data_IF_884134842633
#
_entry.id   IF_884134842633
#
_cell.length_a   1.000
_cell.length_b   1.000
_cell.length_c   1.000
_cell.angle_alpha   90.00
_cell.angle_beta   90.00
_cell.angle_gamma   90.00
#
_symmetry.space_group_name_H-M   'P 1'
#
loop_
_entity.id
_entity.type
_entity.pdbx_description
1 polymer ?
#
# COMPACT_ATOMS: atom_id res chain seq x y z
N UNK A 1 0.88 12.61 -19.28
CA UNK A 1 1.23 13.78 -19.60
C UNK A 1 2.84 13.88 -19.81
N UNK A 2 3.47 13.55 -20.31
CA UNK A 2 5.27 13.84 -20.37
C UNK A 2 5.52 15.15 -20.17
N UNK A 3 6.08 15.91 -19.40
CA UNK A 3 6.26 17.50 -19.14
C UNK A 3 7.62 17.96 -20.32
N UNK A 4 7.03 17.55 -21.55
CA UNK A 4 8.26 17.64 -22.47
C UNK A 4 9.01 19.01 -22.40
N UNK A 5 8.79 20.01 -21.39
CA UNK A 5 9.69 21.07 -20.49
C UNK A 5 10.81 20.65 -19.64
N UNK A 6 11.01 19.26 -19.37
CA UNK A 6 11.38 19.07 -18.25
C UNK A 6 13.00 19.17 -19.00
N UNK A 7 13.50 18.76 -20.42
CA UNK A 7 14.68 18.67 -21.05
C UNK A 7 15.43 20.22 -21.24
N UNK A 8 14.42 21.09 -21.49
CA UNK A 8 14.71 22.33 -22.00
C UNK A 8 14.63 23.26 -20.72
N UNK A 9 14.53 22.70 -19.22
CA UNK A 9 14.40 23.72 -18.11
C UNK A 9 15.89 24.05 -17.42
N UNK A 10 16.79 22.73 -17.41
CA UNK A 10 17.63 22.87 -16.77
C UNK A 10 19.01 21.89 -18.04
N UNK A 11 19.39 22.79 -18.84
CA UNK A 11 19.95 22.11 -19.74
C UNK A 11 21.58 21.95 -19.57
N UNK A 12 22.04 20.23 -19.59
CA UNK A 12 22.91 19.85 -19.01
C UNK A 12 23.15 19.62 -17.44
N UNK A 13 21.86 20.00 -16.37
CA UNK A 13 22.28 19.73 -15.13
C UNK A 13 21.39 18.71 -15.20
N UNK A 14 21.92 17.65 -15.39
CA UNK A 14 21.59 16.08 -14.94
C UNK A 14 20.83 15.70 -13.98
N UNK A 15 21.61 16.17 -12.17
CA UNK A 15 21.49 15.91 -11.00
C UNK A 15 19.70 16.83 -11.11
N UNK A 16 19.76 17.93 -11.59
CA UNK A 16 18.02 18.72 -10.91
C UNK A 16 17.73 17.79 -12.01
N UNK A 17 17.36 17.40 -13.34
CA UNK A 17 16.79 17.19 -14.47
C UNK A 17 15.97 15.66 -13.76
N UNK A 18 16.85 15.32 -13.04
CA UNK A 18 16.52 14.16 -12.35
C UNK A 18 15.74 14.04 -11.45
N UNK A 19 16.15 14.55 -10.18
CA UNK A 19 15.53 15.49 -9.22
C UNK A 19 14.02 16.06 -9.20
N UNK A 20 13.64 16.25 -10.65
CA UNK A 20 12.49 17.33 -11.17
C UNK A 20 11.52 15.82 -11.90
N UNK A 21 12.23 14.54 -11.67
CA UNK A 21 11.71 13.59 -12.54
C UNK A 21 11.14 12.78 -11.37
N UNK A 22 12.11 12.36 -10.11
CA UNK A 22 11.42 11.81 -8.94
C UNK A 22 10.26 13.04 -8.31
N UNK A 23 10.47 14.08 -8.12
CA UNK A 23 9.53 15.40 -7.30
C UNK A 23 7.96 14.87 -8.14
N UNK A 24 8.13 14.95 -9.73
CA UNK A 24 7.20 14.13 -10.35
C UNK A 24 5.86 13.18 -10.05
N UNK A 25 7.27 11.71 -10.15
CA UNK A 25 6.99 10.34 -9.09
C UNK A 25 5.77 10.38 -8.07
N UNK A 26 7.19 11.47 -7.05
CA UNK A 26 6.34 11.61 -5.69
C UNK A 26 4.78 12.43 -5.36
N UNK A 27 4.72 13.67 -6.33
CA UNK A 27 3.44 14.09 -6.24
C UNK A 27 2.20 12.89 -7.41
N UNK A 28 2.70 12.66 -8.29
CA UNK A 28 1.74 11.67 -8.75
C UNK A 28 1.56 10.40 -7.75
N UNK A 29 2.32 9.69 -6.79
CA UNK A 29 2.21 8.63 -5.45
C UNK A 29 1.16 9.19 -5.02
N UNK A 30 1.08 10.61 -4.26
CA UNK A 30 0.51 11.02 -3.02
C UNK A 30 -0.48 11.59 -3.62
N UNK A 31 -1.23 11.93 -4.71
CA UNK A 31 -2.26 12.38 -5.29
C UNK A 31 -3.04 10.63 -5.91
N UNK A 32 -4.06 11.09 -5.18
CA UNK A 32 -5.51 9.85 -5.93
C UNK A 32 -5.63 10.10 -7.29
N UNK A 33 -5.58 11.10 -7.91
CA UNK A 33 -5.87 11.43 -9.72
C UNK A 33 -4.65 11.42 -10.35
N UNK A 34 -2.79 10.86 -9.62
CA UNK A 34 -1.69 10.58 -10.28
C UNK A 34 -2.06 9.30 -11.20
N UNK A 35 -0.89 10.51 -11.85
CA UNK A 35 -0.54 9.23 -13.66
C UNK A 35 0.51 7.55 -13.06
N UNK A 36 -0.46 6.92 -13.39
CA UNK A 36 -0.18 5.35 -12.84
C UNK A 36 1.04 5.11 -13.88
N UNK A 37 1.21 5.71 -14.37
CA UNK A 37 2.52 5.07 -15.30
C UNK A 37 3.71 6.05 -14.58
N UNK A 38 3.48 6.82 -13.92
CA UNK A 38 4.77 8.26 -13.52
C UNK A 38 4.42 7.92 -12.03
N UNK A 39 4.26 6.85 -11.19
CA UNK A 39 4.42 7.05 -9.56
C UNK A 39 5.03 6.22 -9.34
N UNK A 40 5.83 5.71 -7.88
CA UNK A 40 6.41 5.34 -7.17
C UNK A 40 5.60 4.09 -7.17
N UNK A 41 6.15 2.26 -7.65
CA UNK A 41 5.21 1.90 -7.38
C UNK A 41 5.07 0.89 -5.72
N UNK A 42 6.66 1.19 -5.59
CA UNK A 42 6.89 0.79 -4.01
C UNK A 42 7.75 1.93 -3.28
N UNK A 43 8.25 2.30 -2.03
CA UNK A 43 9.00 2.59 -1.28
C UNK A 43 10.72 2.31 -1.93
N UNK A 44 10.34 1.06 -2.11
CA UNK A 44 12.30 0.79 -2.82
C UNK A 44 12.43 1.45 -4.03
N UNK A 45 11.31 1.31 -4.85
CA UNK A 45 11.99 2.04 -6.27
C UNK A 45 11.89 4.01 -5.98
N UNK A 46 11.61 3.97 -4.37
CA UNK A 46 12.10 5.60 -4.35
C UNK A 46 13.47 5.56 -3.97
N UNK A 47 13.54 4.47 -2.98
CA UNK A 47 15.07 4.65 -2.29
C UNK A 47 16.54 4.37 -3.72
N UNK A 48 15.79 3.25 -4.38
CA UNK A 48 17.02 3.16 -5.49
C UNK A 48 16.97 4.36 -6.26
N UNK A 49 16.25 5.19 -6.53
CA UNK A 49 16.23 6.68 -7.32
C UNK A 49 17.41 7.72 -6.74
N UNK A 50 16.84 7.57 -4.97
CA UNK A 50 17.80 8.49 -3.77
C UNK A 50 19.75 7.73 -4.04
N UNK A 51 19.64 6.54 -4.07
CA UNK A 51 20.74 6.19 -4.01
C UNK A 51 21.67 6.39 -5.43
N UNK A 52 21.03 6.05 -6.62
CA UNK A 52 21.51 6.49 -7.72
C UNK A 52 22.08 7.99 -7.83
N UNK A 53 21.34 8.94 -7.40
CA UNK A 53 21.55 10.50 -7.61
C UNK A 53 22.77 10.49 -6.33
N UNK A 54 22.48 9.81 -4.90
CA UNK A 54 23.53 10.02 -3.92
C UNK A 54 25.07 9.42 -4.64
N UNK A 55 25.23 8.37 -4.93
CA UNK A 55 26.12 7.56 -6.36
C UNK A 55 26.87 8.70 -7.24
N UNK A 56 25.74 9.44 -8.18
CA UNK A 56 26.05 10.14 -8.69
C UNK A 56 26.72 11.25 -8.57
N UNK A 57 26.73 11.86 -7.66
CA UNK A 57 26.61 13.01 -7.07
C UNK A 57 28.37 12.71 -6.55
N UNK A 58 28.21 11.67 -5.69
CA UNK A 58 29.80 11.06 -5.13
C UNK A 58 30.88 10.97 -6.70
N UNK A 59 30.54 10.40 -7.57
CA UNK A 59 30.83 10.51 -8.96
C UNK A 59 31.47 11.87 -9.52
N UNK A 60 30.55 12.74 -9.13
CA UNK A 60 30.88 14.06 -9.89
C UNK A 60 31.72 14.91 -8.61
N UNK A 61 32.35 14.52 -7.99
CA UNK A 61 33.41 15.33 -6.94
C UNK A 61 32.49 15.98 -5.86
N UNK A 62 30.99 15.85 -5.92
CA UNK A 62 29.99 16.41 -5.89
C UNK A 62 29.30 16.07 -4.02
N UNK A 63 30.31 15.11 -3.29
CA UNK A 63 30.25 14.36 -2.50
C UNK A 63 29.67 14.83 -0.81
N UNK A 64 30.06 16.67 -0.59
CA UNK A 64 29.17 17.37 0.29
C UNK A 64 27.85 17.51 -0.02
N UNK A 65 27.04 17.92 -0.87
CA UNK A 65 25.80 17.71 -1.21
C UNK A 65 25.11 16.54 -1.50
N UNK A 66 26.32 15.17 -1.96
CA UNK A 66 25.20 14.15 -1.36
C UNK A 66 24.97 13.88 -0.19
N UNK A 67 26.24 13.82 1.11
CA UNK A 67 25.88 13.37 2.55
C UNK A 67 24.90 14.50 2.96
N UNK A 68 25.09 15.69 2.98
CA UNK A 68 24.50 16.83 3.45
C UNK A 68 23.05 16.92 2.62
N UNK A 69 22.48 16.25 1.73
CA UNK A 69 21.02 16.76 1.27
C UNK A 69 20.39 15.36 0.73
N UNK A 70 21.44 14.27 0.00
CA UNK A 70 20.61 13.38 -0.40
C UNK A 70 20.49 12.03 1.23
N UNK A 71 21.73 11.52 1.62
CA UNK A 71 21.55 10.81 2.40
C UNK A 71 20.68 10.92 3.68
N UNK A 72 20.34 11.96 4.34
CA UNK A 72 19.86 12.24 5.62
C UNK A 72 17.93 11.47 4.75
N UNK A 73 17.81 12.02 3.29
CA UNK A 73 16.58 11.81 2.89
C UNK A 73 16.49 10.30 3.02
N UNK A 74 17.56 9.94 2.12
CA UNK A 74 17.29 8.32 2.11
C UNK A 74 17.29 7.84 3.32
N UNK A 75 18.04 8.05 4.17
CA UNK A 75 18.13 7.18 5.69
C UNK A 75 16.42 7.60 6.52
N UNK A 76 15.98 8.56 5.91
CA UNK A 76 14.43 9.18 6.34
C UNK A 76 13.54 7.87 5.79
N UNK A 77 13.73 7.89 4.23
CA UNK A 77 12.81 7.19 3.73
C UNK A 77 13.20 5.65 4.14
N UNK A 78 14.42 5.30 4.06
CA UNK A 78 14.66 3.50 4.30
C UNK A 78 13.98 3.54 6.10
N UNK A 79 13.87 4.71 6.58
CA UNK A 79 13.06 4.05 8.44
C UNK A 79 11.62 4.18 8.05
N UNK A 80 10.85 5.12 7.32
CA UNK A 80 9.87 5.74 7.71
C UNK A 80 9.03 4.67 6.60
N UNK A 81 10.11 4.74 5.04
CA UNK A 81 9.19 4.21 3.75
C UNK A 81 8.12 5.37 3.47
N UNK A 82 7.08 4.72 2.78
CA UNK A 82 5.61 5.59 2.58
C UNK A 82 4.72 6.14 3.38
N UNK A 83 5.08 5.12 5.11
CA UNK A 83 4.10 5.04 5.77
C UNK A 83 5.40 5.69 7.02
N UNK A 84 4.53 6.99 7.75
CA UNK A 84 5.04 7.41 8.86
C UNK A 84 5.16 6.45 9.70
N UNK A 85 3.83 5.47 10.41
CA UNK A 85 4.21 4.48 11.39
C UNK A 85 3.38 3.28 11.10
N UNK A 86 3.76 2.33 11.79
CA UNK A 86 3.34 1.08 11.15
C UNK A 86 2.06 0.90 12.06
N UNK A 87 1.00 0.70 11.65
CA UNK A 87 -0.59 0.81 12.01
C UNK A 87 -0.57 -0.62 12.86
N UNK A 88 -0.79 -0.90 14.23
CA UNK A 88 -1.26 -2.49 14.67
C UNK A 88 -3.04 -2.36 14.41
N UNK A 89 -3.52 -3.15 13.59
CA UNK A 89 -4.79 -3.59 13.70
C UNK A 89 -5.24 -4.07 14.74
N UNK A 90 -6.23 -4.22 15.49
CA UNK A 90 -6.79 -4.69 16.26
C UNK A 90 -8.16 -5.06 16.58
N UNK A 91 -8.94 -6.13 15.85
CA UNK A 91 -10.61 -6.19 15.93
C UNK A 91 -11.02 -7.41 17.27
N UNK A 92 -11.90 -7.51 17.10
CA UNK A 92 -12.74 -8.25 18.57
C UNK A 92 -12.94 -9.42 17.53
N UNK A 93 -12.47 -10.47 17.76
CA UNK A 93 -12.81 -11.58 17.68
C UNK A 93 -14.06 -12.01 17.59
N UNK A 94 -15.17 -11.58 18.48
CA UNK A 94 -16.40 -11.77 18.43
C UNK A 94 -17.16 -10.69 16.77
N UNK A 95 -16.49 -9.50 16.43
CA UNK A 95 -16.86 -8.82 15.44
C UNK A 95 -16.49 -9.63 14.78
N UNK A 96 -15.04 -9.93 13.79
CA UNK A 96 -14.89 -10.57 13.14
C UNK A 96 -15.51 -12.03 12.59
N UNK A 97 -15.80 -12.66 13.73
CA UNK A 97 -16.79 -13.76 13.93
C UNK A 97 -18.38 -13.46 13.07
N UNK A 98 -18.60 -12.45 14.07
CA UNK A 98 -19.93 -11.94 13.68
C UNK A 98 -20.47 -11.35 11.90
N UNK A 99 -19.22 -11.27 11.17
CA UNK A 99 -18.70 -10.45 10.64
C UNK A 99 -18.83 -11.93 9.28
N UNK A 100 -18.02 -12.73 10.08
CA UNK A 100 -18.03 -14.20 8.23
C UNK A 100 -19.24 -14.77 8.74
N UNK A 101 -20.44 -14.79 10.00
CA UNK A 101 -21.49 -15.28 10.32
C UNK A 101 -22.00 -14.64 9.38
N UNK A 102 -22.63 -13.63 8.93
CA UNK A 102 -23.55 -12.69 8.35
C UNK A 102 -22.93 -12.87 6.71
N UNK A 103 -21.58 -13.11 6.46
CA UNK A 103 -21.02 -13.33 5.23
C UNK A 103 -21.64 -14.61 4.66
N UNK A 104 -21.41 -16.18 5.41
CA UNK A 104 -21.94 -16.91 5.17
C UNK A 104 -23.45 -16.95 4.80
N UNK A 105 -24.24 -15.86 5.50
CA UNK A 105 -25.73 -16.46 5.82
C UNK A 105 -26.15 -15.75 4.15
N UNK A 106 -25.48 -14.69 4.06
CA UNK A 106 -25.67 -14.28 2.67
C UNK A 106 -25.22 -15.38 1.34
N UNK A 107 -24.09 -15.65 1.66
CA UNK A 107 -23.72 -16.54 0.41
C UNK A 107 -24.15 -18.03 0.35
N UNK A 108 -25.08 -18.29 1.38
CA UNK A 108 -26.09 -19.57 1.36
C UNK A 108 -27.49 -19.19 1.56
N UNK A 109 -27.78 -17.99 1.67
CA UNK A 109 -29.03 -17.53 1.72
C UNK A 109 -29.75 -18.35 2.88
N UNK A 110 -28.84 -18.28 3.78
CA UNK A 110 -29.71 -19.11 4.76
C UNK A 110 -30.34 -18.08 6.18
N UNK A 111 -30.49 -18.26 7.20
CA UNK A 111 -31.15 -17.47 8.31
C UNK A 111 -30.15 -17.45 9.36
N UNK A 112 -29.16 -18.32 9.50
CA UNK A 112 -28.16 -18.46 10.32
C UNK A 112 -27.67 -19.35 10.36
N UNK A 113 -26.03 -18.80 10.33
CA UNK A 113 -24.58 -19.44 10.21
C UNK A 113 -24.38 -20.75 11.18
N UNK A 114 -23.72 -21.65 10.95
CA UNK A 114 -23.13 -22.21 11.67
C UNK A 114 -22.31 -21.95 13.16
N UNK A 115 -22.36 -22.94 14.45
CA UNK A 115 -21.92 -22.60 15.40
C UNK A 115 -20.51 -22.30 14.85
N UNK A 116 -19.82 -21.07 15.57
CA UNK A 116 -18.14 -21.02 15.09
C UNK A 116 -17.24 -22.51 15.63
N UNK A 117 -17.27 -23.02 16.44
CA UNK A 117 -17.11 -24.31 16.96
C UNK A 117 -17.04 -25.46 16.31
N UNK A 118 -18.27 -25.57 15.20
CA UNK A 118 -18.61 -26.67 14.57
C UNK A 118 -17.50 -27.23 13.07
N UNK A 119 -17.79 -29.03 13.06
CA UNK A 119 -16.71 -28.71 12.13
C UNK A 119 -17.30 -28.30 10.96
N UNK A 120 -18.78 -27.82 10.41
CA UNK A 120 -19.45 -27.33 9.56
C UNK A 120 -18.42 -26.13 8.92
N UNK A 121 -18.92 -25.15 10.32
CA UNK A 121 -17.88 -24.28 10.13
C UNK A 121 -16.28 -24.04 9.47
N UNK A 122 -15.60 -24.81 10.32
CA UNK A 122 -14.37 -25.20 10.14
C UNK A 122 -13.83 -25.11 8.53
N UNK A 123 -14.70 -26.37 8.03
CA UNK A 123 -14.37 -26.81 6.53
C UNK A 123 -15.06 -25.81 5.79
N UNK A 124 -15.70 -25.22 6.03
CA UNK A 124 -16.58 -24.24 5.38
C UNK A 124 -14.91 -22.88 5.39
N UNK A 125 -14.23 -22.17 6.20
CA UNK A 125 -13.71 -21.40 6.99
C UNK A 125 -12.12 -22.46 6.26
N UNK A 126 -11.60 -23.49 5.95
CA UNK A 126 -10.67 -23.85 4.76
C UNK A 126 -11.00 -23.86 3.44
N UNK A 127 -12.00 -24.14 3.02
CA UNK A 127 -12.20 -23.97 1.17
C UNK A 127 -12.15 -22.87 1.08
N UNK A 128 -12.31 -21.75 1.95
CA UNK A 128 -12.84 -20.27 1.83
C UNK A 128 -11.13 -20.14 1.82
N UNK A 129 -10.05 -20.09 2.61
CA UNK A 129 -8.96 -19.55 2.39
C UNK A 129 -8.18 -20.59 0.91
N UNK A 130 -8.49 -21.57 0.55
CA UNK A 130 -7.86 -22.21 -0.05
C UNK A 130 -8.42 -21.90 -1.57
N UNK A 131 -9.82 -21.05 -1.73
CA UNK A 131 -9.86 -20.42 -3.03
C UNK A 131 -9.41 -18.94 -3.52
N UNK A 132 -8.24 -19.30 -4.64
CA UNK A 132 -8.15 -17.56 -4.72
C UNK A 132 -8.64 -16.46 -4.69
N UNK A 133 -8.51 -15.45 -3.90
CA UNK A 133 -9.83 -14.42 -4.06
C UNK A 133 -9.81 -13.55 -5.33
N UNK A 134 -10.37 -14.03 -5.72
CA UNK A 134 -10.48 -12.69 -7.62
C UNK A 134 -11.68 -11.99 -7.25
N UNK A 135 -12.10 -10.48 -6.50
CA UNK A 135 -12.96 -9.97 -6.63
C UNK A 135 -13.45 -10.67 -5.30
N UNK A 136 -14.00 -9.56 -4.10
CA UNK A 136 -14.24 -9.85 -3.20
C UNK A 136 -16.04 -9.54 -3.76
N UNK A 137 -16.85 -10.46 -3.39
CA UNK A 137 -18.44 -10.14 -3.95
C UNK A 137 -19.35 -8.74 -3.34
N UNK A 138 -19.65 -7.86 -3.56
CA UNK A 138 -20.77 -6.92 -2.90
C UNK A 138 -21.96 -7.36 -2.25
N UNK A 139 -21.48 -7.48 -0.92
CA UNK A 139 -22.76 -7.60 0.43
C UNK A 139 -23.32 -6.78 0.65
N UNK A 140 -24.79 -7.17 0.38
CA UNK A 140 -25.74 -6.24 0.01
C UNK A 140 -26.47 -5.98 1.54
N UNK A 141 -26.34 -7.32 2.49
CA UNK A 141 -27.55 -7.69 3.83
C UNK A 141 -26.71 -7.11 5.16
N UNK A 142 -25.34 -7.00 4.84
CA UNK A 142 -24.24 -6.77 5.81
C UNK A 142 -24.93 -5.72 6.86
N UNK A 143 -24.83 -5.55 8.03
CA UNK A 143 -24.82 -4.60 8.89
C UNK A 143 -24.28 -3.75 8.99
N UNK A 144 -23.91 -2.47 9.74
CA UNK A 144 -22.99 -1.36 9.50
C UNK A 144 -21.78 -1.88 10.11
N UNK A 145 -21.89 -2.66 11.48
CA UNK A 145 -20.83 -3.62 11.87
C UNK A 145 -20.19 -3.60 11.16
N UNK A 146 -20.32 -5.02 10.82
CA UNK A 146 -20.04 -6.04 9.70
C UNK A 146 -19.48 -5.34 8.01
N UNK A 147 -19.81 -4.67 7.98
CA UNK A 147 -19.99 -3.64 6.83
C UNK A 147 -18.76 -3.05 7.30
N UNK A 148 -18.60 -2.45 7.98
CA UNK A 148 -17.15 -1.31 8.43
C UNK A 148 -15.75 -2.39 8.70
N UNK A 149 -16.35 -3.39 9.36
CA UNK A 149 -15.26 -4.61 9.84
C UNK A 149 -14.83 -5.31 8.30
N UNK A 150 -15.55 -5.37 7.42
CA UNK A 150 -15.06 -5.82 6.40
C UNK A 150 -14.60 -4.76 4.79
N UNK A 151 -14.81 -3.72 5.26
CA UNK A 151 -14.26 -2.35 4.71
C UNK A 151 -12.79 -2.30 5.58
N UNK A 152 -12.74 -2.53 6.26
CA UNK A 152 -11.32 -2.35 7.29
C UNK A 152 -10.46 -3.56 6.41
N UNK A 153 -10.84 -4.38 6.32
CA UNK A 153 -9.62 -5.44 5.34
C UNK A 153 -9.86 -5.53 4.10
N UNK A 154 -10.76 -5.12 3.59
CA UNK A 154 -10.42 -4.52 2.12
C UNK A 154 -9.37 -3.36 2.10
N UNK A 155 -9.56 -2.26 2.77
CA UNK A 155 -8.39 -1.39 3.05
C UNK A 155 -7.26 -1.69 2.93
N UNK A 156 -7.14 -2.83 4.16
CA UNK A 156 -5.84 -3.53 4.19
C UNK A 156 -5.55 -3.81 3.22
N UNK A 157 -6.16 -5.26 2.22
CA UNK A 157 -5.84 -6.10 1.28
C UNK A 157 -4.89 -4.62 -0.05
N UNK A 158 -6.26 -4.04 -0.30
CA UNK A 158 -5.54 -2.85 -1.70
C UNK A 158 -4.41 -1.88 -1.10
N UNK A 159 -4.38 -1.63 0.21
CA UNK A 159 -2.98 -1.36 0.45
C UNK A 159 -1.50 -2.19 0.95
N UNK A 160 -1.81 -3.48 1.04
CA UNK A 160 -0.61 -4.53 1.12
C UNK A 160 -0.26 -4.45 -0.98
N UNK A 161 -1.07 -4.64 -1.52
CA UNK A 161 -1.04 -4.75 -3.10
C UNK A 161 -0.84 -3.71 -3.96
N UNK A 162 -0.95 -2.14 -3.46
CA UNK A 162 -0.84 -1.64 -4.19
C UNK A 162 0.17 0.17 -3.75
N UNK A 163 0.46 -0.22 -2.22
CA UNK A 163 1.37 0.91 -1.75
C UNK A 163 2.41 0.27 -0.76
N UNK A 164 2.16 0.04 0.20
CA UNK A 164 3.42 -0.61 1.04
C UNK A 164 3.21 -1.69 1.79
N UNK A 165 3.07 -2.87 1.98
CA UNK A 165 2.90 -4.10 2.69
C UNK A 165 3.44 -3.90 3.69
N UNK A 166 4.32 -2.87 4.52
CA UNK A 166 4.96 -2.86 5.89
C UNK A 166 4.10 -1.65 6.54
N UNK A 167 3.12 -1.48 5.80
CA UNK A 167 2.37 0.28 6.35
C UNK A 167 1.55 -0.98 7.85
N UNK A 168 0.74 -1.98 7.47
CA UNK A 168 0.51 -2.36 8.59
C UNK A 168 1.62 -3.38 9.49
N UNK A 169 1.40 -3.75 10.71
CA UNK A 169 2.30 -4.15 11.83
C UNK A 169 1.74 -5.72 11.80
N UNK A 170 1.46 -6.14 13.09
CA UNK A 170 0.78 -7.81 13.24
C UNK A 170 -1.14 -7.23 13.07
N UNK A 171 -1.39 -8.61 12.83
CA UNK A 171 -3.20 -8.52 12.86
C UNK A 171 -3.09 -9.23 14.39
#
# INVERSE_FOLDING_TARGET
MQDDSLPSRNPGEVFRQFAACMKIKVENTISPTGDDASRYKSPEAFLDDLLVIENGLIAADCENLAVSMIRPLRQEAESFKFSAVRLDLRENSDTSNNTLKAIWCELNNASEAPDTESPEWREWLNCQLGEPMHGLPSFSSLDEASASTLGLFRLVGETWENLDREAFGYF
#
